data_IF_215291360164
#
_entry.id   IF_215291360164
#
_cell.length_a   1.000
_cell.length_b   1.000
_cell.length_c   1.000
_cell.angle_alpha   90.00
_cell.angle_beta   90.00
_cell.angle_gamma   90.00
#
_symmetry.space_group_name_H-M   'P 1'
#
loop_
_entity.id
_entity.type
_entity.pdbx_description
1 polymer ?
#
# COMPACT_ATOMS: atom_id res chain seq x y z
N UNK A 1 -26.62 7.64 16.95
CA UNK A 1 -26.37 6.70 16.22
C UNK A 1 -25.56 7.11 15.13
N UNK A 2 -24.19 6.65 15.18
CA UNK A 2 -23.56 6.96 14.16
C UNK A 2 -23.80 5.80 13.46
N UNK A 3 -24.19 5.80 12.05
CA UNK A 3 -24.43 4.63 11.16
C UNK A 3 -23.02 4.06 10.36
N UNK A 4 -22.51 2.84 11.15
CA UNK A 4 -21.84 2.28 9.76
C UNK A 4 -21.40 2.04 8.33
N UNK A 5 -20.51 2.81 7.89
CA UNK A 5 -20.21 2.55 6.65
C UNK A 5 -18.84 1.95 6.17
N UNK A 6 -19.39 0.87 5.22
CA UNK A 6 -18.11 -0.13 5.00
C UNK A 6 -17.19 0.40 4.32
N UNK A 7 -16.13 0.02 4.42
CA UNK A 7 -14.87 0.47 3.58
C UNK A 7 -15.67 0.60 1.41
N UNK A 8 -15.15 1.61 1.74
CA UNK A 8 -15.30 1.82 0.05
C UNK A 8 -14.46 1.45 -1.07
N UNK A 9 -14.10 0.10 -0.82
CA UNK A 9 -13.44 -0.22 -2.10
C UNK A 9 -13.59 0.01 -4.02
N UNK A 10 -12.77 1.27 -4.10
CA UNK A 10 -13.04 1.94 -5.12
C UNK A 10 -11.47 1.59 -6.12
N UNK A 11 -11.86 0.28 -7.11
CA UNK A 11 -10.88 -0.31 -8.07
C UNK A 11 -11.11 1.49 -9.29
N UNK A 12 -9.96 1.40 -8.98
CA UNK A 12 -9.69 2.92 -10.70
C UNK A 12 -9.47 2.12 -11.70
N UNK A 13 -10.09 1.53 -12.22
CA UNK A 13 -9.98 0.88 -14.05
C UNK A 13 -9.25 -0.08 -13.89
N UNK A 14 -9.56 -1.02 -15.18
CA UNK A 14 -8.93 -2.22 -14.71
C UNK A 14 -7.91 -1.53 -16.11
N UNK A 15 -6.48 -2.47 -14.95
CA UNK A 15 -5.08 -2.47 -15.45
C UNK A 15 -4.19 -1.71 -14.65
N UNK A 16 -4.50 -0.77 -13.71
CA UNK A 16 -3.50 -0.09 -13.25
C UNK A 16 -3.05 -0.18 -11.83
N UNK A 17 -3.08 -1.70 -10.86
CA UNK A 17 -2.44 -2.49 -9.87
C UNK A 17 -2.26 -1.33 -8.65
N UNK A 18 -3.48 -0.53 -8.27
CA UNK A 18 -3.30 -0.02 -7.36
C UNK A 18 -4.19 -0.24 -6.62
N UNK A 19 -4.00 -0.54 -5.46
CA UNK A 19 -5.44 -0.43 -4.26
C UNK A 19 -5.57 0.44 -3.34
N UNK A 20 -6.21 1.45 -3.62
CA UNK A 20 -6.60 2.55 -2.57
C UNK A 20 -7.81 2.15 -1.83
N UNK A 21 -7.65 2.00 -0.76
CA UNK A 21 -8.76 1.90 0.67
C UNK A 21 -9.07 3.50 0.88
N UNK A 22 -10.41 3.53 0.74
CA UNK A 22 -10.76 4.86 1.63
C UNK A 22 -11.34 4.75 3.31
N UNK A 23 -10.67 4.75 3.93
CA UNK A 23 -10.66 4.84 5.70
C UNK A 23 -10.96 6.46 6.00
N UNK A 24 -11.47 6.92 6.44
CA UNK A 24 -12.36 8.34 7.23
C UNK A 24 -11.17 9.25 6.89
N UNK A 25 -10.81 9.75 5.95
CA UNK A 25 -9.82 11.05 5.84
C UNK A 25 -8.20 10.59 5.85
N UNK A 26 -8.10 9.50 5.59
CA UNK A 26 -6.65 9.15 4.58
C UNK A 26 -6.54 8.03 3.85
N UNK A 27 -6.13 8.36 2.57
CA UNK A 27 -5.56 7.85 1.37
C UNK A 27 -4.59 6.67 1.56
N UNK A 28 -4.74 5.98 1.64
CA UNK A 28 -3.43 4.59 1.62
C UNK A 28 -3.39 4.37 0.27
N UNK A 29 -2.18 4.20 0.46
CA UNK A 29 -1.69 3.68 -0.82
C UNK A 29 -1.01 1.79 -0.86
N UNK A 30 -1.58 0.71 -1.45
CA UNK A 30 -1.09 -0.28 -1.37
C UNK A 30 -0.02 -0.60 -3.01
N UNK A 31 1.01 -0.84 -2.84
CA UNK A 31 1.61 -0.99 -3.89
C UNK A 31 2.34 -2.38 -4.36
N UNK A 32 1.36 -2.46 -4.99
CA UNK A 32 1.41 -3.65 -5.31
C UNK A 32 2.05 -4.50 -6.81
N UNK A 33 2.24 -3.08 -7.86
CA UNK A 33 3.03 -3.19 -9.00
C UNK A 33 3.55 -1.67 -9.07
N UNK A 34 4.92 -2.07 -8.58
CA UNK A 34 5.61 -0.34 -9.14
C UNK A 34 6.10 -0.46 -10.19
N UNK A 35 5.55 -1.11 -10.94
CA UNK A 35 6.14 -0.79 -12.50
C UNK A 35 5.14 0.15 -13.10
N UNK A 36 3.68 0.59 -12.75
CA UNK A 36 2.69 1.09 -13.47
C UNK A 36 2.74 2.80 -13.26
N UNK A 37 3.39 3.34 -13.59
CA UNK A 37 3.78 5.18 -14.06
C UNK A 37 3.03 5.86 -12.40
N UNK A 38 1.64 5.65 -12.53
CA UNK A 38 0.61 6.02 -11.08
C UNK A 38 1.24 5.69 -10.13
N UNK A 39 1.28 4.33 -9.98
CA UNK A 39 1.91 3.50 -8.84
C UNK A 39 3.45 4.08 -7.86
N UNK A 40 4.23 4.64 -9.20
CA UNK A 40 5.47 4.73 -9.40
C UNK A 40 5.22 5.79 -8.00
N UNK A 41 4.96 7.34 -9.01
CA UNK A 41 4.13 8.43 -8.62
C UNK A 41 3.80 8.66 -7.20
N UNK A 42 2.82 7.84 -6.91
CA UNK A 42 2.40 7.85 -5.50
C UNK A 42 3.06 7.38 -4.09
N UNK A 43 4.21 6.28 -4.78
CA UNK A 43 5.22 6.12 -4.10
C UNK A 43 6.32 6.66 -3.80
N UNK A 44 6.70 7.99 -4.49
CA UNK A 44 7.51 8.54 -4.57
C UNK A 44 6.97 10.22 -3.94
N UNK A 45 5.49 10.44 -4.18
CA UNK A 45 4.98 11.38 -3.77
C UNK A 45 4.28 11.83 -2.42
N UNK A 46 3.75 10.61 -1.94
CA UNK A 46 2.60 10.38 -1.11
C UNK A 46 3.53 10.48 0.58
N UNK A 47 2.82 10.90 1.77
CA UNK A 47 3.46 10.97 2.72
C UNK A 47 4.19 9.46 2.71
N UNK A 48 5.55 9.00 3.82
CA UNK A 48 5.30 8.04 4.33
C UNK A 48 4.67 6.92 5.07
N UNK A 49 3.89 7.90 5.76
CA UNK A 49 2.85 6.91 6.52
C UNK A 49 1.57 6.79 5.87
N UNK A 50 1.50 6.81 4.94
CA UNK A 50 0.36 6.46 3.81
C UNK A 50 0.75 5.42 3.10
N UNK A 51 1.73 5.12 2.66
CA UNK A 51 1.98 3.84 1.99
C UNK A 51 1.93 2.59 2.77
N UNK A 52 1.91 1.12 2.24
CA UNK A 52 1.98 0.01 2.38
C UNK A 52 2.32 -0.84 1.56
N UNK A 53 3.27 -1.62 1.60
CA UNK A 53 4.00 -2.85 0.87
C UNK A 53 2.93 -3.81 0.54
N UNK A 54 2.73 -4.32 -0.23
CA UNK A 54 2.01 -5.70 -0.74
C UNK A 54 2.69 -6.28 -1.82
N UNK A 55 2.15 -7.41 -1.99
CA UNK A 55 2.16 -7.98 -3.53
C UNK A 55 1.31 -8.89 -4.27
N UNK A 56 -0.09 -8.77 -3.93
CA UNK A 56 -1.29 -9.54 -4.13
C UNK A 56 -0.87 -10.78 -5.51
N UNK A 57 0.28 -11.32 -4.86
CA UNK A 57 0.28 -12.66 -5.76
C UNK A 57 -0.92 -13.53 -4.93
N UNK A 58 -0.58 -14.62 -6.23
CA UNK A 58 -0.25 -14.72 -7.65
C UNK A 58 -1.21 -13.43 -8.22
N UNK A 59 -1.63 -12.97 -7.79
CA UNK A 59 -2.43 -12.15 -8.99
C UNK A 59 -2.31 -11.20 -9.91
N UNK A 60 -1.55 -10.47 -9.53
CA UNK A 60 -0.61 -9.45 -9.69
C UNK A 60 0.47 -9.88 -10.98
N UNK A 61 1.20 -10.71 -10.77
CA UNK A 61 1.84 -11.06 -11.42
C UNK A 61 2.26 -12.64 -11.66
N UNK A 62 2.08 -12.98 -13.12
CA UNK A 62 2.58 -14.28 -13.57
C UNK A 62 3.84 -14.77 -12.94
N UNK A 63 3.71 -15.65 -11.82
CA UNK A 63 4.80 -16.28 -11.34
C UNK A 63 5.44 -15.38 -10.21
N UNK A 64 4.43 -14.17 -9.62
CA UNK A 64 4.78 -13.71 -8.19
C UNK A 64 4.65 -14.32 -7.64
N UNK A 65 5.27 -14.31 -6.27
CA UNK A 65 5.39 -14.67 -4.92
C UNK A 65 5.07 -14.11 -3.95
N UNK A 66 4.64 -14.26 -2.33
CA UNK A 66 5.13 -13.29 -1.69
C UNK A 66 6.40 -12.83 -1.05
N UNK A 67 7.63 -14.04 -1.48
CA UNK A 67 9.15 -12.96 -1.64
C UNK A 67 9.40 -11.73 -2.65
N UNK A 68 8.72 -11.58 -3.50
CA UNK A 68 8.80 -10.21 -4.21
C UNK A 68 8.66 -8.99 -3.51
N UNK A 69 7.93 -8.81 -2.28
CA UNK A 69 8.50 -8.43 -1.43
C UNK A 69 9.41 -6.78 -1.33
N UNK A 70 10.74 -7.93 -1.32
CA UNK A 70 12.00 -7.51 -0.78
C UNK A 70 12.00 -6.23 -2.72
N UNK A 71 11.73 -6.87 -3.48
CA UNK A 71 12.23 -6.06 -4.49
C UNK A 71 10.92 -5.02 -4.64
N UNK A 72 10.07 -5.10 -4.17
CA UNK A 72 8.81 -4.19 -4.34
C UNK A 72 9.64 -2.70 -3.40
N UNK A 73 9.87 -3.24 -2.10
CA UNK A 73 11.08 -2.18 -1.65
C UNK A 73 11.86 -1.73 -2.13
N UNK A 74 13.10 -1.88 -2.22
CA UNK A 74 14.32 -1.30 -3.28
C UNK A 74 13.42 -0.87 -3.74
N UNK A 75 12.59 -0.97 -5.00
CA UNK A 75 12.31 -0.10 -5.61
C UNK A 75 11.51 1.71 -5.13
N UNK A 76 11.03 0.87 -4.66
CA UNK A 76 9.90 2.61 -3.36
C UNK A 76 11.18 3.51 -2.95
N UNK A 77 12.11 2.26 -1.58
CA UNK A 77 13.27 2.67 -1.63
C UNK A 77 14.30 4.24 -3.05
N UNK A 78 14.24 3.18 -3.91
CA UNK A 78 15.07 3.96 -4.91
C UNK A 78 14.52 5.40 -5.36
N UNK A 79 13.20 5.52 -5.18
CA UNK A 79 12.24 6.11 -5.77
C UNK A 79 11.95 7.60 -4.72
N UNK A 80 12.45 7.04 -3.40
CA UNK A 80 12.24 7.85 -2.20
C UNK A 80 13.78 8.46 -1.81
N UNK A 81 14.59 8.03 -2.12
CA UNK A 81 16.51 8.12 -1.48
C UNK A 81 16.61 8.07 0.14
N UNK A 82 15.54 6.88 0.55
CA UNK A 82 15.42 6.49 1.78
C UNK A 82 16.00 5.21 1.82
N UNK A 83 16.35 4.82 3.32
CA UNK A 83 16.86 3.15 3.14
C UNK A 83 15.64 2.04 3.56
N UNK A 84 16.14 0.81 3.17
CA UNK A 84 15.53 -0.25 3.80
C UNK A 84 14.97 -0.07 4.96
N UNK A 85 15.99 -0.26 5.91
CA UNK A 85 15.35 -0.28 7.44
C UNK A 85 14.23 1.05 7.77
N UNK A 86 14.47 1.96 7.03
CA UNK A 86 13.30 3.05 7.20
C UNK A 86 12.30 2.69 6.67
N UNK A 87 12.26 2.39 5.76
CA UNK A 87 10.89 1.85 4.60
C UNK A 87 10.25 0.82 5.65
N UNK A 88 11.24 0.05 5.93
CA UNK A 88 10.29 -1.11 6.54
C UNK A 88 9.85 -0.87 8.20
N UNK A 89 10.47 0.03 9.18
CA UNK A 89 10.00 0.80 10.09
C UNK A 89 8.50 1.49 9.94
N UNK A 90 8.41 2.16 8.83
CA UNK A 90 7.45 2.95 8.55
C UNK A 90 6.24 2.01 7.84
N UNK A 91 6.19 1.09 7.23
CA UNK A 91 5.46 0.49 6.54
C UNK A 91 4.94 -0.81 7.34
N UNK A 92 5.67 -0.87 8.46
CA UNK A 92 4.94 -2.17 9.45
C UNK A 92 4.20 -1.00 10.09
N UNK A 93 4.56 0.32 10.72
CA UNK A 93 3.16 0.97 11.92
C UNK A 93 2.64 1.35 11.12
N UNK A 94 2.93 1.28 9.92
CA UNK A 94 1.26 1.49 8.94
C UNK A 94 0.72 0.52 8.87
N UNK A 95 0.76 -0.48 8.79
CA UNK A 95 -0.03 -1.43 8.46
C UNK A 95 -0.49 -1.87 9.76
N UNK A 96 0.33 -1.90 10.88
CA UNK A 96 -0.26 -1.81 12.68
C UNK A 96 -1.40 -0.93 12.90
N UNK A 97 -0.98 0.20 12.13
CA UNK A 97 -2.52 1.27 12.76
C UNK A 97 -3.52 0.96 11.42
N UNK A 98 -3.31 0.47 10.17
CA UNK A 98 -4.48 0.76 9.49
C UNK A 98 -5.32 -0.82 9.85
N UNK A 99 -4.38 -2.01 10.25
CA UNK A 99 -5.09 -3.01 10.60
C UNK A 99 -5.67 -3.07 12.27
N UNK A 100 -5.14 -2.13 13.32
CA UNK A 100 -5.71 -2.31 14.74
C UNK A 100 -7.31 -2.21 14.27
N UNK A 101 -8.18 -3.00 14.54
CA UNK A 101 -9.33 -3.56 14.34
C UNK A 101 -9.47 -2.76 16.23
N UNK A 102 -10.45 -1.78 16.29
CA UNK A 102 -11.49 -1.68 17.65
C UNK A 102 -11.89 -2.44 18.20
N UNK A 103 -11.36 -3.12 19.18
CA UNK A 103 -11.95 -3.73 19.78
C UNK A 103 -13.15 -3.16 20.80
N UNK A 104 -13.81 -3.01 20.29
CA UNK A 104 -15.24 -2.02 21.28
C UNK A 104 -16.05 -3.34 21.64
N UNK A 105 -15.32 -4.00 22.59
CA UNK A 105 -16.58 -4.97 23.14
C UNK A 105 -16.83 -3.94 24.19
#
# INVERSE_FOLDING_TARGET
MRRHRPCLFRQLGRGSGILQTRTENRHWLSAAKPAGKKARRAAAELPLEHIVLETDSPYMSEGGTPADISRIAEIVCGLRGIGLPELSAATERNVDGLLAFSSAV
#
